data_IF_398702368618
#
_entry.id   IF_398702368618
#
_cell.length_a   1.000
_cell.length_b   1.000
_cell.length_c   1.000
_cell.angle_alpha   90.00
_cell.angle_beta   90.00
_cell.angle_gamma   90.00
#
_symmetry.space_group_name_H-M   'P 1'
#
loop_
_entity.id
_entity.type
_entity.pdbx_description
1 polymer ?
#
# COMPACT_ATOMS: atom_id res chain seq x y z
N UNK A 1 -1.10 -20.17 9.59
CA UNK A 1 -1.50 -18.97 8.53
C UNK A 1 0.14 -18.16 8.01
N UNK A 2 -0.51 -17.43 6.86
CA UNK A 2 0.43 -16.97 6.04
C UNK A 2 0.54 -15.66 6.14
N UNK A 3 0.87 -14.44 6.18
CA UNK A 3 0.98 -13.30 7.02
C UNK A 3 1.94 -12.48 6.14
N UNK A 4 1.48 -11.48 5.03
CA UNK A 4 2.86 -10.65 4.79
C UNK A 4 2.60 -9.28 4.88
N UNK A 5 3.55 -8.85 4.85
CA UNK A 5 3.93 -7.37 5.16
C UNK A 5 5.33 -6.51 3.95
N UNK A 6 5.22 -5.92 4.22
CA UNK A 6 6.27 -5.28 2.93
C UNK A 6 7.22 -4.35 4.09
N UNK A 7 8.50 -4.54 3.60
CA UNK A 7 9.70 -4.36 4.34
C UNK A 7 10.78 -3.28 3.46
N UNK A 8 10.98 -2.80 4.61
CA UNK A 8 12.10 -2.13 4.06
C UNK A 8 14.09 -2.48 4.08
N UNK A 9 14.63 -1.99 3.99
CA UNK A 9 16.15 -2.73 4.02
C UNK A 9 16.57 -2.45 5.69
N UNK A 10 16.12 -1.89 6.10
CA UNK A 10 16.36 -1.81 7.63
C UNK A 10 15.29 -2.68 8.70
N UNK A 11 14.35 -3.57 7.67
CA UNK A 11 13.97 -4.66 8.59
C UNK A 11 12.88 -3.90 9.43
N UNK A 12 12.57 -2.69 8.58
CA UNK A 12 11.08 -1.90 9.15
C UNK A 12 10.12 -2.01 8.62
N UNK A 13 8.77 -2.06 8.61
CA UNK A 13 7.57 -1.87 7.61
C UNK A 13 7.60 -0.63 6.66
N UNK A 14 7.63 -1.52 5.57
CA UNK A 14 7.00 0.01 4.90
C UNK A 14 5.64 0.49 4.03
N UNK A 15 5.49 1.44 4.30
CA UNK A 15 4.49 2.01 4.55
C UNK A 15 3.51 2.36 2.76
N UNK A 16 4.59 1.80 1.86
CA UNK A 16 3.84 1.64 0.47
C UNK A 16 4.02 0.16 0.24
N UNK A 17 3.12 -0.75 0.46
CA UNK A 17 3.08 -1.96 0.23
C UNK A 17 2.94 -2.40 -1.42
N UNK A 18 2.02 -1.53 -2.24
CA UNK A 18 2.28 -1.28 -3.56
C UNK A 18 3.23 -1.17 -4.43
N UNK A 19 4.54 -0.13 -3.75
CA UNK A 19 5.62 -0.02 -4.35
C UNK A 19 6.90 -0.63 -3.79
N UNK A 20 6.56 -1.45 -2.87
CA UNK A 20 7.58 -2.33 -1.91
C UNK A 20 8.35 -2.92 -2.79
N UNK A 21 9.68 -2.67 -2.97
CA UNK A 21 10.36 -4.09 -3.35
C UNK A 21 10.95 -5.41 -3.05
N UNK A 22 10.43 -5.13 -1.14
CA UNK A 22 10.73 -6.11 -0.81
C UNK A 22 8.96 -6.97 0.18
N UNK A 23 8.30 -7.64 0.44
CA UNK A 23 7.45 -8.54 0.97
C UNK A 23 8.30 -9.38 1.62
N UNK A 24 8.17 -9.17 2.84
CA UNK A 24 7.97 -10.38 4.04
C UNK A 24 6.80 -11.41 4.10
N UNK A 25 7.39 -12.66 3.98
CA UNK A 25 5.99 -13.43 4.32
C UNK A 25 6.34 -14.26 5.65
N UNK A 26 5.32 -14.30 6.32
CA UNK A 26 5.76 -14.94 8.06
C UNK A 26 4.94 -15.98 8.06
N UNK A 27 5.43 -17.71 7.94
CA UNK A 27 4.63 -18.52 8.74
C UNK A 27 3.96 -18.28 10.01
N UNK A 28 2.88 -18.70 10.52
CA UNK A 28 2.64 -18.26 11.76
C UNK A 28 1.46 -19.57 12.44
N UNK A 29 2.17 -20.09 13.47
CA UNK A 29 1.71 -20.84 13.80
C UNK A 29 1.36 -20.66 15.53
N UNK A 30 0.24 -21.12 16.17
CA UNK A 30 -0.43 -21.16 17.75
C UNK A 30 0.18 -19.60 18.20
N UNK A 31 0.20 -18.83 17.24
CA UNK A 31 0.44 -17.20 17.83
C UNK A 31 1.91 -17.12 17.53
N UNK A 32 2.87 -17.76 16.72
CA UNK A 32 3.98 -17.42 17.00
C UNK A 32 4.63 -17.80 15.55
N UNK A 33 5.79 -17.15 15.13
CA UNK A 33 6.33 -16.86 13.45
C UNK A 33 7.41 -18.23 13.89
N UNK A 34 6.80 -18.85 13.01
CA UNK A 34 7.58 -20.49 12.44
C UNK A 34 8.67 -20.11 11.67
N UNK A 35 8.36 -19.60 10.30
CA UNK A 35 9.15 -19.23 8.97
C UNK A 35 9.14 -17.53 8.77
N UNK A 36 10.03 -17.37 8.17
CA UNK A 36 10.41 -15.91 7.99
C UNK A 36 10.83 -16.04 6.50
N UNK A 37 10.99 -15.27 5.13
CA UNK A 37 10.92 -15.60 4.00
C UNK A 37 10.90 -13.79 3.32
N UNK A 38 11.83 -13.72 2.82
CA UNK A 38 11.89 -12.11 2.24
C UNK A 38 11.79 -12.25 0.69
N UNK A 39 10.80 -11.75 0.10
CA UNK A 39 10.84 -12.36 -1.31
C UNK A 39 10.74 -10.67 -2.33
N UNK A 40 10.95 -10.67 -3.03
CA UNK A 40 11.26 -9.41 -4.13
C UNK A 40 10.18 -9.62 -5.06
N UNK A 41 9.23 -8.23 -5.09
CA UNK A 41 8.37 -8.04 -5.48
C UNK A 41 8.62 -7.83 -7.15
N UNK A 42 7.75 -8.66 -7.98
CA UNK A 42 7.36 -8.61 -9.61
C UNK A 42 6.46 -7.37 -10.09
N UNK A 43 5.83 -7.09 -9.15
CA UNK A 43 4.75 -5.75 -9.06
C UNK A 43 5.50 -4.13 -8.50
N UNK A 44 6.38 -4.27 -7.51
CA UNK A 44 7.35 -2.51 -7.73
C UNK A 44 7.06 -1.75 -8.84
N UNK A 45 7.91 -2.09 -9.86
CA UNK A 45 8.44 -1.65 -11.50
C UNK A 45 6.73 -1.53 -12.21
N UNK A 46 5.63 -2.32 -11.67
CA UNK A 46 4.22 -1.47 -12.58
C UNK A 46 3.42 -0.98 -11.87
N UNK A 47 4.27 -0.04 -11.18
CA UNK A 47 3.39 1.10 -10.40
C UNK A 47 3.45 2.14 -11.33
N UNK A 48 2.36 2.42 -12.56
CA UNK A 48 2.26 3.74 -13.50
C UNK A 48 3.05 5.09 -12.25
N UNK A 49 3.85 5.63 -13.04
CA UNK A 49 4.48 6.10 -12.15
C UNK A 49 3.66 7.36 -12.18
N UNK A 50 3.49 8.20 -10.42
CA UNK A 50 2.85 9.70 -10.67
C UNK A 50 3.15 10.66 -12.03
N UNK A 51 2.40 10.70 -13.14
CA UNK A 51 2.16 11.87 -14.09
C UNK A 51 2.03 12.69 -13.23
N UNK A 52 2.58 13.51 -12.06
CA UNK A 52 2.55 15.37 -12.28
C UNK A 52 2.83 15.35 -13.61
N UNK A 53 1.09 16.20 -14.27
CA UNK A 53 1.68 16.90 -15.47
C UNK A 53 2.38 18.34 -15.40
N UNK A 54 2.52 18.38 -16.16
CA UNK A 54 3.50 19.86 -15.78
C UNK A 54 2.80 20.90 -15.33
N UNK A 55 3.19 21.10 -14.19
CA UNK A 55 2.48 22.20 -13.79
C UNK A 55 3.18 23.67 -14.36
N UNK A 56 2.55 23.96 -15.54
CA UNK A 56 3.24 25.14 -15.82
C UNK A 56 2.93 26.21 -15.43
N UNK A 57 4.50 26.55 -14.70
CA UNK A 57 4.61 27.69 -14.07
C UNK A 57 4.47 28.94 -15.32
N UNK A 58 2.97 29.06 -15.62
CA UNK A 58 2.83 30.46 -16.68
C UNK A 58 3.40 31.65 -15.74
N UNK A 59 4.56 32.52 -15.75
CA UNK A 59 4.37 33.69 -15.62
C UNK A 59 4.00 34.55 -16.36
N UNK A 60 2.76 35.16 -16.18
CA UNK A 60 2.22 36.01 -16.46
C UNK A 60 2.33 37.30 -15.45
N UNK A 61 2.99 37.90 -15.82
CA UNK A 61 2.48 39.73 -15.57
C UNK A 61 1.70 40.40 -16.28
N UNK A 62 1.31 41.53 -15.98
CA UNK A 62 0.21 42.19 -15.88
C UNK A 62 -1.01 41.64 -15.72
N UNK A 63 -1.63 42.74 -14.99
CA UNK A 63 -1.82 43.65 -14.86
C UNK A 63 -3.44 43.98 -14.04
N UNK A 64 -3.89 45.11 -13.17
CA UNK A 64 -4.78 45.55 -12.32
C UNK A 64 -6.41 45.17 -12.77
N UNK A 65 -6.92 44.63 -11.68
CA UNK A 65 -8.53 44.78 -11.30
C UNK A 65 -9.23 43.83 -11.57
N UNK A 66 -10.22 43.73 -10.64
CA UNK A 66 -11.03 43.01 -10.26
C UNK A 66 -11.37 41.14 -9.64
N UNK A 67 -11.43 41.30 -8.30
CA UNK A 67 -12.43 40.24 -7.61
C UNK A 67 -12.63 38.89 -8.60
N UNK A 68 -12.23 37.85 -8.03
CA UNK A 68 -13.02 36.48 -7.85
C UNK A 68 -12.36 35.66 -6.87
N UNK A 69 -12.23 35.40 -5.64
CA UNK A 69 -12.10 34.28 -4.32
C UNK A 69 -12.10 33.21 -5.06
N UNK A 70 -11.46 32.63 -5.63
CA UNK A 70 -11.15 31.26 -6.62
C UNK A 70 -10.65 30.52 -4.93
N UNK A 71 -11.69 30.12 -4.54
CA UNK A 71 -12.01 28.57 -3.56
C UNK A 71 -10.93 27.30 -4.38
N UNK A 72 -9.98 27.69 -4.51
CA UNK A 72 -8.92 26.52 -5.24
C UNK A 72 -9.25 24.83 -4.45
N UNK A 73 -10.40 24.63 -4.45
CA UNK A 73 -10.85 22.96 -4.21
C UNK A 73 -9.58 22.53 -4.68
N UNK A 74 -8.41 22.03 -4.13
CA UNK A 74 -7.45 20.90 -4.53
C UNK A 74 -8.34 19.40 -4.56
N UNK A 75 -8.52 19.53 -5.63
CA UNK A 75 -8.91 18.52 -6.07
C UNK A 75 -8.31 17.41 -6.47
N UNK A 76 -8.11 16.12 -5.43
CA UNK A 76 -7.44 15.00 -5.43
C UNK A 76 -6.67 14.64 -6.34
N UNK A 77 -5.49 14.00 -6.37
CA UNK A 77 -5.06 12.66 -7.42
C UNK A 77 -6.08 12.08 -7.06
N UNK A 78 -7.19 11.86 -8.21
CA UNK A 78 -7.74 10.64 -8.38
C UNK A 78 -7.07 9.70 -9.35
N UNK A 79 -6.32 8.97 -9.20
CA UNK A 79 -6.15 7.48 -9.89
C UNK A 79 -7.08 7.03 -10.39
N UNK A 80 -7.30 7.22 -11.71
CA UNK A 80 -8.35 6.55 -12.30
C UNK A 80 -8.07 4.93 -12.96
N UNK A 81 -9.49 4.50 -11.57
CA UNK A 81 -8.81 3.42 -11.79
C UNK A 81 -9.46 2.26 -12.63
N UNK A 82 -10.01 3.17 -14.49
CA UNK A 82 -10.14 2.62 -15.64
C UNK A 82 -8.56 1.88 -16.12
N UNK A 83 -7.87 3.09 -15.69
CA UNK A 83 -6.57 2.79 -16.44
C UNK A 83 -5.72 1.82 -16.40
N UNK A 84 -5.33 1.26 -17.43
CA UNK A 84 -4.81 -0.29 -17.76
C UNK A 84 -3.70 -0.54 -16.85
N UNK A 85 -2.66 0.48 -17.02
CA UNK A 85 -1.44 0.50 -15.78
C UNK A 85 -1.76 0.41 -14.34
N UNK A 86 -3.46 0.71 -13.90
CA UNK A 86 -3.40 0.37 -12.94
C UNK A 86 -3.74 -0.36 -12.27
N UNK A 87 -4.93 -1.05 -13.39
CA UNK A 87 -5.41 -2.51 -13.52
C UNK A 87 -4.20 -3.60 -13.09
N UNK A 88 -3.27 -3.49 -14.50
CA UNK A 88 -2.27 -4.50 -14.51
C UNK A 88 -1.54 -4.12 -13.14
N UNK A 89 -1.46 -3.47 -12.03
CA UNK A 89 -0.74 -3.13 -11.18
C UNK A 89 -1.35 -3.97 -10.24
N UNK A 90 -2.18 -3.74 -9.71
CA UNK A 90 -3.21 -4.09 -8.94
C UNK A 90 -3.71 -5.65 -9.41
N UNK A 91 -3.55 -6.36 -10.47
CA UNK A 91 -3.69 -7.94 -10.35
C UNK A 91 -2.26 -8.36 -10.39
N UNK A 92 -1.45 -7.80 -10.77
CA UNK A 92 0.30 -8.42 -10.30
C UNK A 92 0.35 -8.72 -9.08
N UNK A 93 -0.27 -7.73 -7.58
CA UNK A 93 0.05 -7.67 -6.18
C UNK A 93 -0.51 -8.81 -6.50
N UNK A 94 -2.24 -8.92 -6.55
CA UNK A 94 -3.11 -10.39 -6.43
C UNK A 94 -2.33 -11.22 -6.76
N UNK A 95 -2.27 -11.75 -7.67
CA UNK A 95 -1.22 -13.11 -8.37
C UNK A 95 -0.30 -13.26 -7.59
N UNK A 96 0.58 -12.19 -7.05
CA UNK A 96 1.71 -12.59 -6.11
C UNK A 96 0.99 -13.05 -4.51
N UNK A 97 0.19 -12.05 -4.14
CA UNK A 97 -0.37 -12.77 -2.63
C UNK A 97 -0.68 -14.30 -3.05
N UNK A 98 -1.77 -14.76 -4.27
CA UNK A 98 -2.39 -15.99 -4.08
C UNK A 98 -1.16 -16.94 -4.83
N UNK A 99 -0.30 -16.70 -5.32
CA UNK A 99 1.03 -17.52 -5.82
C UNK A 99 1.66 -17.67 -4.17
N UNK A 100 1.84 -17.23 -3.09
CA UNK A 100 2.41 -17.30 -1.88
C UNK A 100 1.22 -17.46 -0.69
N UNK A 101 0.30 -18.03 -1.46
CA UNK A 101 -0.75 -18.25 -0.32
C UNK A 101 -1.02 -17.23 0.97
N UNK A 102 -1.07 -16.15 0.79
CA UNK A 102 -1.15 -15.38 1.86
C UNK A 102 -2.45 -15.17 2.26
N UNK A 103 -2.33 -15.64 3.49
CA UNK A 103 -4.11 -15.19 4.36
C UNK A 103 -4.59 -13.90 4.87
N UNK A 104 -3.14 -13.12 4.97
CA UNK A 104 -3.38 -11.99 5.77
C UNK A 104 -2.39 -11.32 5.45
N UNK A 105 -2.71 -9.56 4.82
CA UNK A 105 -1.67 -8.35 4.90
C UNK A 105 -1.84 -7.28 5.58
N UNK A 106 -0.47 -7.43 6.23
CA UNK A 106 -0.60 -5.84 7.13
C UNK A 106 0.16 -4.89 6.13
N UNK A 107 -0.43 -3.74 6.55
CA UNK A 107 -0.15 -2.34 5.51
C UNK A 107 -0.49 -1.24 6.24
N UNK A 108 0.26 -0.06 6.28
CA UNK A 108 -0.53 1.28 6.67
C UNK A 108 -1.09 1.98 6.65
N UNK A 109 -1.81 2.02 5.38
CA UNK A 109 -2.78 2.48 5.09
C UNK A 109 -3.57 1.85 3.75
N UNK A 110 -5.20 1.61 3.43
CA UNK A 110 -5.53 1.00 2.44
C UNK A 110 -5.76 1.86 1.38
N UNK A 111 -4.70 1.97 0.39
CA UNK A 111 -5.04 2.59 -0.76
C UNK A 111 -6.44 2.35 -1.88
N UNK A 112 -6.97 3.46 -2.79
CA UNK A 112 -7.61 2.96 -4.21
C UNK A 112 -7.88 1.22 -4.22
N UNK A 113 -6.69 1.07 -4.69
CA UNK A 113 -6.60 -0.21 -5.56
C UNK A 113 -6.58 -1.59 -4.19
N UNK A 114 -6.53 -1.11 -3.25
CA UNK A 114 -6.50 -2.32 -2.30
C UNK A 114 -8.08 -2.59 -1.58
N UNK A 115 -8.71 -1.57 -1.58
CA UNK A 115 -10.34 -1.50 -1.53
C UNK A 115 -11.08 -2.67 -1.95
N UNK A 116 -10.64 -2.96 -3.57
CA UNK A 116 -11.04 -3.73 -4.46
C UNK A 116 -10.73 -5.57 -3.47
N UNK A 117 -9.56 -5.38 -3.39
CA UNK A 117 -8.48 -6.67 -2.75
C UNK A 117 -9.84 -6.96 -1.75
N UNK A 118 -10.35 -6.02 -0.65
CA UNK A 118 -10.55 -6.31 0.68
C UNK A 118 -12.31 -7.28 0.20
N UNK A 119 -12.31 -6.22 -1.12
CA UNK A 119 -14.15 -6.96 -1.27
C UNK A 119 -13.83 -8.41 -2.41
N UNK A 120 -12.72 -8.73 -2.52
CA UNK A 120 -12.82 -10.23 -3.20
C UNK A 120 -11.79 -11.09 -2.19
N UNK A 121 -12.08 -10.68 -0.58
CA UNK A 121 -12.12 -11.31 0.03
C UNK A 121 -10.51 -11.80 0.63
N UNK A 122 -9.62 -10.75 0.44
CA UNK A 122 -8.11 -10.28 0.89
C UNK A 122 -8.46 -9.73 2.39
N UNK A 123 -8.01 -10.75 3.11
CA UNK A 123 -7.27 -10.06 4.64
C UNK A 123 -6.38 -8.78 4.90
N UNK A 124 -7.30 -7.68 4.74
CA UNK A 124 -5.96 -6.84 5.11
C UNK A 124 -6.38 -5.99 6.19
N UNK A 125 -5.39 -5.91 7.25
CA UNK A 125 -5.04 -5.33 8.79
C UNK A 125 -4.58 -4.31 9.05
N UNK A 126 -4.64 -2.97 9.30
CA UNK A 126 -4.04 -1.88 9.11
C UNK A 126 -2.56 -1.94 10.37
N UNK A 127 -1.62 -1.53 10.26
CA UNK A 127 -0.64 -1.97 11.35
C UNK A 127 0.06 -0.42 11.03
N UNK A 128 0.86 0.25 12.28
CA UNK A 128 1.62 1.35 12.38
C UNK A 128 3.03 0.71 12.43
N UNK A 129 3.15 1.50 11.47
CA UNK A 129 4.55 1.19 10.89
C UNK A 129 5.73 1.81 12.14
N UNK A 130 5.44 3.00 13.03
CA UNK A 130 6.06 3.19 14.30
C UNK A 130 6.06 2.35 15.61
N UNK A 131 5.55 0.81 15.37
CA UNK A 131 5.09 0.19 16.25
C UNK A 131 6.66 -0.55 16.64
N UNK A 132 7.46 -0.71 15.62
CA UNK A 132 8.72 -1.27 15.76
C UNK A 132 9.29 -1.73 13.89
N UNK A 133 9.85 -2.99 14.29
CA UNK A 133 10.08 -3.77 12.87
C UNK A 133 9.18 -4.52 12.38
N UNK A 134 8.75 -4.85 10.98
CA UNK A 134 8.37 -5.44 10.46
C UNK A 134 7.92 -6.84 11.30
N UNK A 135 9.01 -7.48 11.66
CA UNK A 135 9.02 -8.49 12.20
C UNK A 135 7.97 -8.94 14.13
N UNK A 136 8.25 -7.68 14.36
CA UNK A 136 7.90 -7.28 15.90
C UNK A 136 6.03 -6.92 15.81
N UNK A 137 5.54 -6.37 14.54
CA UNK A 137 4.51 -6.18 13.98
C UNK A 137 3.93 -7.30 14.10
N UNK A 138 4.18 -8.37 13.04
CA UNK A 138 3.96 -9.61 12.65
C UNK A 138 3.42 -10.53 13.91
N UNK A 139 4.53 -10.72 14.89
CA UNK A 139 4.50 -10.74 16.26
C UNK A 139 3.15 -10.65 16.98
N UNK A 140 2.88 -9.29 17.50
CA UNK A 140 1.86 -8.69 17.71
C UNK A 140 0.68 -8.75 17.23
N UNK A 141 0.50 -8.70 15.69
CA UNK A 141 -0.79 -9.41 15.00
C UNK A 141 -1.14 -10.69 15.29
N UNK A 142 0.53 -11.63 15.71
CA UNK A 142 0.02 -12.95 15.88
C UNK A 142 -0.77 -13.34 17.06
N UNK A 143 0.12 -12.09 18.24
CA UNK A 143 -0.64 -12.54 19.50
C UNK A 143 -2.07 -12.33 19.68
N UNK A 144 -2.89 -11.28 18.70
CA UNK A 144 -4.14 -10.49 18.32
C UNK A 144 -4.05 -9.26 19.48
N UNK A 145 -2.79 -8.68 19.55
CA UNK A 145 -2.36 -7.28 19.43
C UNK A 145 -2.69 -5.86 18.88
N UNK A 146 -3.07 -6.29 17.38
CA UNK A 146 -3.44 -5.48 16.69
C UNK A 146 -4.80 -6.18 16.08
N UNK A 147 -5.79 -5.53 15.99
CA UNK A 147 -6.87 -5.34 15.38
C UNK A 147 -7.75 -5.68 14.11
N UNK A 148 -8.24 -6.33 13.19
CA UNK A 148 -8.62 -6.16 12.57
C UNK A 148 -9.49 -5.20 12.42
N UNK A 149 -9.87 -4.40 11.95
CA UNK A 149 -10.43 -3.39 11.07
C UNK A 149 -12.20 -3.81 10.56
N UNK A 150 -12.84 -3.73 11.32
CA UNK A 150 -13.85 -4.64 11.06
C UNK A 150 -14.80 -3.01 10.83
N UNK A 151 -14.75 -2.92 9.42
CA UNK A 151 -15.08 -2.07 8.60
C UNK A 151 -16.89 -2.33 8.59
#
# INVERSE_FOLDING_TARGET
>A
MRVAIAVLQSGRMNPHFGRAKTIAIATVEGGTITQWEEVESDFAHLHPGHHHGPHHARAHLHGDEEAEEHDHDHHHDHEHEDDEGVRRHRDAVFEFLKRHRVDVVLLDHIGHGMRRAQKEGLRLVLANPRMGTAREIVEAFARGEIGEVRG
#
